data_IF_984735788142
#
_entry.id   IF_984735788142
#
_cell.length_a   1.000
_cell.length_b   1.000
_cell.length_c   1.000
_cell.angle_alpha   90.00
_cell.angle_beta   90.00
_cell.angle_gamma   90.00
#
_symmetry.space_group_name_H-M   'P 1'
#
loop_
_entity.id
_entity.type
_entity.pdbx_description
1 polymer ?
#
# COMPACT_ATOMS: atom_id res chain seq x y z
N UNK A 1 -7.34 36.07 -24.13
CA UNK A 1 -7.18 34.17 -24.97
C UNK A 1 -7.05 33.28 -24.07
N UNK A 2 -7.78 33.38 -22.95
CA UNK A 2 -8.30 32.37 -22.03
C UNK A 2 -9.53 31.83 -22.51
N UNK A 3 -9.67 30.43 -22.23
CA UNK A 3 -11.14 29.20 -21.61
C UNK A 3 -10.95 28.15 -22.59
N UNK A 4 -10.27 27.98 -23.78
CA UNK A 4 -10.41 26.60 -24.24
C UNK A 4 -9.60 25.36 -23.70
N UNK A 5 -8.77 25.55 -22.61
CA UNK A 5 -8.24 24.69 -21.95
C UNK A 5 -8.75 24.34 -20.57
N UNK A 6 -9.71 25.19 -20.10
CA UNK A 6 -10.10 25.14 -19.11
C UNK A 6 -11.13 24.29 -18.79
N UNK A 7 -12.41 24.46 -20.02
CA UNK A 7 -13.11 23.74 -20.41
C UNK A 7 -13.35 22.21 -20.49
N UNK A 8 -12.36 21.83 -21.36
CA UNK A 8 -12.15 20.16 -21.69
C UNK A 8 -11.38 19.46 -20.17
N UNK A 9 -10.89 20.60 -19.57
CA UNK A 9 -10.31 19.73 -17.92
C UNK A 9 -11.73 19.66 -17.21
N UNK A 10 -12.43 20.53 -17.16
CA UNK A 10 -14.18 20.33 -16.18
C UNK A 10 -14.56 19.38 -16.61
N UNK A 11 -14.94 19.11 -18.05
CA UNK A 11 -15.20 17.73 -18.85
C UNK A 11 -15.12 16.19 -18.58
N UNK A 12 -13.75 16.48 -19.00
CA UNK A 12 -13.04 14.87 -18.33
C UNK A 12 -13.34 14.39 -16.69
N UNK A 13 -12.84 15.89 -15.86
CA UNK A 13 -13.24 15.40 -14.45
C UNK A 13 -14.97 15.02 -14.12
N UNK A 14 -15.87 15.14 -14.77
CA UNK A 14 -16.72 14.67 -14.59
C UNK A 14 -17.00 13.78 -15.28
N UNK A 15 -16.80 13.36 -16.33
CA UNK A 15 -16.71 12.41 -17.21
C UNK A 15 -15.85 11.05 -15.68
N UNK A 16 -15.47 11.02 -15.29
CA UNK A 16 -13.96 10.88 -14.04
C UNK A 16 -14.84 10.35 -13.26
N UNK A 17 -15.37 11.04 -13.03
CA UNK A 17 -16.82 11.51 -11.17
C UNK A 17 -17.64 10.30 -11.53
N UNK A 18 -18.48 10.74 -12.86
CA UNK A 18 -19.80 9.52 -13.32
C UNK A 18 -19.33 8.04 -13.17
N UNK A 19 -18.50 7.95 -14.21
CA UNK A 19 -17.59 6.10 -14.21
C UNK A 19 -17.24 5.89 -12.86
N UNK A 20 -16.52 6.63 -11.85
CA UNK A 20 -16.31 6.19 -10.39
C UNK A 20 -17.86 5.54 -9.77
N UNK A 21 -18.90 6.82 -9.59
CA UNK A 21 -20.00 6.85 -9.52
C UNK A 21 -20.85 5.83 -9.60
N UNK A 22 -20.71 5.38 -10.87
CA UNK A 22 -21.47 4.06 -11.39
C UNK A 22 -20.69 2.39 -11.41
N UNK A 23 -19.17 2.92 -11.17
CA UNK A 23 -19.02 1.51 -10.93
C UNK A 23 -18.77 1.41 -9.57
N UNK A 24 -18.82 2.23 -8.35
CA UNK A 24 -19.38 2.03 -7.01
C UNK A 24 -20.50 1.39 -6.80
N UNK A 25 -21.69 2.23 -7.69
CA UNK A 25 -23.34 1.88 -7.55
C UNK A 25 -23.10 0.04 -7.78
N UNK A 26 -22.54 -0.49 -9.08
CA UNK A 26 -22.39 -1.49 -9.42
C UNK A 26 -21.38 -2.40 -8.12
N UNK A 27 -20.54 -2.16 -7.60
CA UNK A 27 -20.02 -3.02 -6.15
C UNK A 27 -20.71 -3.21 -5.19
N UNK A 28 -21.33 -1.53 -5.06
CA UNK A 28 -22.03 -1.62 -3.61
C UNK A 28 -23.72 -3.02 -3.73
N UNK A 29 -23.97 -3.58 -4.93
CA UNK A 29 -25.07 -4.17 -5.18
C UNK A 29 -24.40 -5.97 -5.19
N UNK A 30 -22.80 -5.83 -5.60
CA UNK A 30 -22.40 -7.50 -5.20
C UNK A 30 -22.86 -8.03 -4.04
N UNK A 31 -23.23 -9.36 -3.56
CA UNK A 31 -23.30 -9.74 -2.72
C UNK A 31 -22.13 -10.37 -1.60
N UNK A 32 -20.84 -10.62 -2.57
CA UNK A 32 -19.47 -11.28 -2.49
C UNK A 32 -18.47 -10.30 -3.22
N UNK A 33 -17.27 -9.75 -2.52
CA UNK A 33 -16.10 -9.03 -3.38
C UNK A 33 -14.88 -10.28 -3.86
N UNK A 34 -15.66 -11.60 -3.35
CA UNK A 34 -14.36 -12.67 -3.43
C UNK A 34 -14.06 -12.68 -5.28
N UNK A 35 -12.53 -12.90 -5.47
CA UNK A 35 -12.84 -13.12 -6.96
C UNK A 35 -13.61 -13.85 -7.88
N UNK A 36 -13.89 -13.21 -8.87
CA UNK A 36 -14.78 -13.52 -9.51
C UNK A 36 -14.67 -12.76 -11.10
N UNK A 37 -15.18 -13.40 -11.70
CA UNK A 37 -14.97 -12.45 -13.24
C UNK A 37 -15.80 -11.06 -13.35
N UNK A 38 -16.66 -10.84 -12.56
CA UNK A 38 -17.66 -9.49 -12.01
C UNK A 38 -16.99 -8.93 -11.88
N UNK A 39 -16.71 -9.33 -10.08
CA UNK A 39 -15.83 -8.48 -9.43
C UNK A 39 -14.54 -8.01 -10.10
N UNK A 40 -13.83 -8.80 -10.64
CA UNK A 40 -12.25 -8.71 -11.13
C UNK A 40 -12.91 -7.54 -12.61
N UNK A 41 -13.72 -7.63 -13.17
CA UNK A 41 -14.20 -6.65 -14.19
C UNK A 41 -13.99 -5.37 -13.53
N UNK A 42 -14.78 -5.22 -12.85
CA UNK A 42 -15.28 -3.72 -12.20
C UNK A 42 -14.17 -3.35 -11.38
N UNK A 43 -13.37 -4.29 -10.64
CA UNK A 43 -12.15 -3.26 -10.14
C UNK A 43 -11.05 -3.32 -11.09
N UNK A 44 -11.01 -3.98 -12.23
CA UNK A 44 -10.29 -3.63 -13.53
C UNK A 44 -10.54 -2.65 -14.40
N UNK A 45 -12.03 -2.35 -14.26
CA UNK A 45 -12.44 -0.94 -14.80
C UNK A 45 -11.71 0.15 -14.18
N UNK A 46 -11.99 -0.04 -12.50
CA UNK A 46 -12.01 1.56 -11.85
C UNK A 46 -10.27 1.93 -11.90
N UNK A 47 -9.78 0.56 -10.97
CA UNK A 47 -7.86 1.09 -11.61
C UNK A 47 -8.04 1.59 -13.28
N UNK A 48 -8.17 1.12 -14.67
CA UNK A 48 -8.29 2.18 -15.35
C UNK A 48 -8.69 3.27 -15.72
N UNK A 49 -9.85 3.38 -15.05
CA UNK A 49 -10.28 4.74 -14.76
C UNK A 49 -9.47 6.19 -14.27
N UNK A 50 -8.84 4.99 -13.11
CA UNK A 50 -8.11 5.92 -12.27
C UNK A 50 -6.54 6.28 -12.53
N UNK A 51 -6.20 5.22 -13.59
CA UNK A 51 -4.78 5.00 -13.68
C UNK A 51 -4.20 6.70 -14.63
N UNK A 52 -4.92 6.93 -15.35
CA UNK A 52 -4.47 7.69 -16.23
C UNK A 52 -3.93 9.13 -15.36
N UNK A 53 -3.18 10.01 -16.01
CA UNK A 53 -2.43 11.37 -15.26
C UNK A 53 -4.12 12.55 -15.13
N UNK A 54 -4.73 12.70 -13.88
CA UNK A 54 -5.61 13.56 -14.10
C UNK A 54 -5.45 14.66 -13.02
N UNK A 55 -5.74 15.93 -13.43
CA UNK A 55 -5.83 17.32 -12.33
C UNK A 55 -6.88 17.45 -11.10
N UNK A 56 -7.80 15.98 -11.28
CA UNK A 56 -8.44 16.26 -10.20
C UNK A 56 -7.73 16.02 -8.53
N UNK A 57 -8.50 16.73 -8.04
CA UNK A 57 -8.31 17.00 -6.92
C UNK A 57 -9.25 16.46 -5.74
N UNK A 58 -8.95 15.31 -5.56
CA UNK A 58 -10.53 14.50 -5.33
C UNK A 58 -10.29 14.92 -3.59
N UNK A 59 -9.46 15.87 -3.14
CA UNK A 59 -10.17 15.85 -1.35
C UNK A 59 -11.22 17.21 -1.30
N UNK A 60 -11.34 17.86 -2.74
CA UNK A 60 -12.36 19.23 -3.06
C UNK A 60 -13.54 18.53 -3.54
N UNK A 61 -14.01 17.45 -3.32
CA UNK A 61 -14.96 16.67 -4.13
C UNK A 61 -16.27 17.47 -3.62
N UNK A 62 -17.81 17.42 -4.23
CA UNK A 62 -18.49 17.63 -3.37
C UNK A 62 -18.94 16.12 -2.57
N UNK A 63 -19.46 17.06 -1.29
CA UNK A 63 -20.09 15.59 -0.26
C UNK A 63 -20.93 14.39 -0.60
N UNK A 64 -21.35 14.57 -1.51
CA UNK A 64 -21.76 13.24 -1.88
C UNK A 64 -20.71 12.29 -2.78
N UNK A 65 -19.93 12.97 -3.52
CA UNK A 65 -18.54 12.10 -3.60
C UNK A 65 -17.78 11.18 -3.00
N UNK A 66 -17.55 12.55 -2.19
CA UNK A 66 -16.57 12.23 -0.70
C UNK A 66 -17.32 10.87 -0.27
N UNK A 67 -18.23 11.18 0.13
CA UNK A 67 -19.38 9.79 1.02
C UNK A 67 -18.91 8.45 -0.20
N UNK A 68 -19.05 8.72 -1.53
CA UNK A 68 -19.01 7.64 -2.72
C UNK A 68 -17.29 7.12 -2.02
N UNK A 69 -16.33 7.71 -2.15
CA UNK A 69 -15.16 7.43 -2.04
C UNK A 69 -14.64 7.10 -1.27
N UNK A 70 -15.40 7.46 0.45
CA UNK A 70 -15.03 6.97 1.95
C UNK A 70 -15.28 5.86 1.38
N UNK A 71 -16.43 5.24 0.97
CA UNK A 71 -16.83 3.68 0.87
C UNK A 71 -16.23 3.41 -0.11
N UNK A 72 -15.78 3.52 -1.12
CA UNK A 72 -15.11 2.73 -2.35
C UNK A 72 -13.85 2.21 -2.05
N UNK A 73 -12.73 3.22 -1.05
CA UNK A 73 -11.85 2.65 -0.51
C UNK A 73 -11.76 1.33 0.42
N UNK A 74 -12.96 1.25 1.11
CA UNK A 74 -12.99 0.20 1.86
C UNK A 74 -13.33 -1.14 1.10
N UNK A 75 -14.38 -0.72 0.01
CA UNK A 75 -14.52 -1.94 -1.05
C UNK A 75 -13.05 -1.88 -1.69
N UNK A 76 -11.99 -1.26 -2.03
CA UNK A 76 -10.91 -1.61 -2.43
C UNK A 76 -9.95 -2.14 -1.37
N UNK A 77 -10.05 -2.14 -0.11
CA UNK A 77 -9.28 -2.79 0.89
C UNK A 77 -9.67 -3.90 1.19
N UNK A 78 -11.02 -4.30 1.21
CA UNK A 78 -11.73 -5.87 1.14
C UNK A 78 -11.54 -6.39 0.44
N UNK A 79 -11.87 -5.69 -1.28
CA UNK A 79 -11.28 -6.93 -2.52
C UNK A 79 -9.66 -7.33 -2.36
N UNK A 80 -9.48 -6.25 -2.16
CA UNK A 80 -7.64 -6.74 -2.23
C UNK A 80 -7.12 -7.84 -1.43
N UNK A 81 -7.66 -7.77 -0.04
CA UNK A 81 -7.30 -8.61 1.17
C UNK A 81 -7.93 -9.97 0.80
N UNK A 82 -9.06 -10.31 -0.04
CA UNK A 82 -9.90 -11.01 -0.50
C UNK A 82 -9.35 -12.49 -1.67
N UNK A 83 -8.88 -10.79 -2.51
CA UNK A 83 -7.81 -11.52 -3.54
C UNK A 83 -6.06 -11.88 -2.82
N UNK A 84 -5.74 -11.47 -2.14
CA UNK A 84 -4.26 -11.68 -1.51
C UNK A 84 -5.00 -13.11 -1.17
N UNK A 85 -5.63 -13.59 -0.35
CA UNK A 85 -6.19 -14.92 0.64
C UNK A 85 -6.23 -15.59 -0.65
N UNK A 86 -7.00 -15.64 -1.54
CA UNK A 86 -7.40 -16.67 -2.72
C UNK A 86 -5.81 -16.74 -3.62
N UNK A 87 -4.95 -15.79 -3.62
CA UNK A 87 -3.82 -16.18 -4.06
C UNK A 87 -3.01 -16.74 -2.81
N UNK A 88 -2.72 -16.38 -2.45
CA UNK A 88 -2.11 -16.97 -1.07
C UNK A 88 -2.34 -18.36 -1.16
N UNK A 89 -3.67 -19.10 -0.62
CA UNK A 89 -3.99 -20.24 -0.80
C UNK A 89 -4.10 -21.17 -1.91
N UNK A 90 -3.82 -20.55 -3.05
CA UNK A 90 -3.34 -21.42 -4.05
C UNK A 90 -2.41 -21.48 -4.25
N UNK A 91 -1.15 -20.83 -3.76
CA UNK A 91 0.29 -20.70 -4.40
C UNK A 91 0.22 -21.28 -2.86
N UNK A 92 0.34 -21.48 -1.40
CA UNK A 92 -0.01 -22.19 -1.00
C UNK A 92 -0.11 -23.96 -1.07
N UNK A 93 -0.68 -24.14 -2.12
CA UNK A 93 -1.22 -25.79 -2.53
C UNK A 93 0.12 -26.25 -3.59
N UNK A 94 1.13 -25.11 -3.85
CA UNK A 94 2.35 -26.11 -4.69
C UNK A 94 3.54 -26.38 -3.30
N UNK A 95 4.09 -27.22 -3.89
CA UNK A 95 5.56 -27.56 -2.69
C UNK A 95 6.32 -26.81 -2.61
N UNK A 96 6.51 -25.62 -3.78
CA UNK A 96 7.50 -24.24 -3.26
C UNK A 96 6.42 -23.18 -4.25
N UNK A 97 6.10 -22.77 -3.06
CA UNK A 97 4.73 -21.80 -3.70
C UNK A 97 5.39 -20.46 -4.08
N UNK A 98 6.71 -19.94 -3.98
CA UNK A 98 6.94 -18.89 -4.77
C UNK A 98 7.64 -19.22 -6.09
N UNK A 99 8.11 -20.60 -6.55
CA UNK A 99 8.11 -20.76 -7.66
C UNK A 99 7.12 -20.87 -8.82
N UNK A 100 5.76 -20.27 -8.06
CA UNK A 100 4.71 -20.49 -8.83
C UNK A 100 4.02 -19.23 -8.41
N UNK A 101 4.85 -17.58 -8.01
CA UNK A 101 4.35 -16.24 -7.38
C UNK A 101 3.62 -15.94 -8.47
N UNK A 102 4.24 -15.73 -9.54
CA UNK A 102 4.16 -14.94 -10.95
C UNK A 102 2.85 -15.30 -11.51
N UNK A 103 2.06 -16.51 -10.95
CA UNK A 103 0.60 -16.57 -11.04
C UNK A 103 -0.23 -15.91 -10.72
N UNK A 104 0.41 -14.77 -9.46
CA UNK A 104 -0.17 -13.73 -9.47
C UNK A 104 -0.28 -12.63 -10.11
N UNK A 105 -1.52 -12.37 -10.84
CA UNK A 105 -1.59 -11.12 -11.80
C UNK A 105 -0.60 -9.69 -11.68
N UNK A 106 -1.13 -9.52 -10.57
CA UNK A 106 0.04 -7.90 -10.28
C UNK A 106 1.07 -8.14 -10.21
N UNK A 107 2.20 -9.42 -10.02
CA UNK A 107 3.34 -9.36 -9.39
C UNK A 107 4.37 -8.61 -10.04
N UNK A 108 4.42 -8.27 -11.29
CA UNK A 108 5.40 -7.68 -12.33
C UNK A 108 4.96 -6.43 -12.13
N UNK A 109 4.03 -5.87 -11.01
CA UNK A 109 4.00 -4.22 -11.27
C UNK A 109 4.36 -4.56 -9.30
N UNK A 110 4.19 -5.27 -8.87
CA UNK A 110 5.04 -5.61 -7.08
C UNK A 110 6.43 -5.60 -7.12
N UNK A 111 7.23 -5.81 -8.54
CA UNK A 111 8.54 -6.04 -8.97
C UNK A 111 9.47 -4.78 -9.27
N UNK A 112 7.93 -3.73 -9.98
CA UNK A 112 8.26 -2.11 -9.98
C UNK A 112 8.73 -1.46 -9.10
N UNK A 113 7.26 -1.93 -8.17
CA UNK A 113 6.89 -1.06 -7.21
C UNK A 113 8.24 -1.47 -6.07
N UNK A 114 8.51 -2.51 -6.17
CA UNK A 114 9.88 -2.63 -4.65
C UNK A 114 11.13 -2.32 -5.09
N UNK A 115 11.38 -2.41 -6.61
CA UNK A 115 12.58 -1.54 -7.09
C UNK A 115 12.74 -0.05 -7.03
N UNK A 116 11.22 0.58 -6.98
CA UNK A 116 11.35 1.66 -7.22
C UNK A 116 11.38 2.34 -5.18
N UNK A 117 10.71 1.70 -4.68
CA UNK A 117 10.86 1.90 -2.61
C UNK A 117 12.33 1.64 -2.90
N UNK A 118 12.97 0.41 -2.99
CA UNK A 118 14.56 0.00 -2.76
C UNK A 118 15.50 1.48 -3.29
N UNK A 119 15.01 1.96 -4.24
CA UNK A 119 15.96 2.94 -5.15
C UNK A 119 15.47 4.13 -4.13
N UNK A 120 14.50 4.48 -4.13
CA UNK A 120 14.37 5.61 -3.02
C UNK A 120 14.55 5.48 -1.74
N UNK A 121 14.35 4.57 -1.03
CA UNK A 121 14.99 4.02 0.31
C UNK A 121 16.82 4.24 0.30
N UNK A 122 17.28 3.79 -0.52
CA UNK A 122 18.83 3.94 -0.36
C UNK A 122 19.63 4.70 -0.75
N UNK A 123 18.90 5.65 -1.40
CA UNK A 123 19.58 7.58 -1.39
C UNK A 123 19.01 8.10 0.01
N UNK A 124 17.94 7.58 0.93
CA UNK A 124 18.21 8.35 2.21
C UNK A 124 18.45 7.34 3.56
N UNK A 125 18.95 6.19 3.37
CA UNK A 125 19.33 5.33 4.69
C UNK A 125 20.60 5.54 4.56
N UNK A 126 21.15 5.33 5.93
CA UNK A 126 22.48 5.88 6.49
C UNK A 126 23.27 4.22 6.58
N UNK A 127 22.43 3.02 6.86
CA UNK A 127 23.10 1.81 7.06
C UNK A 127 22.80 1.65 5.56
N UNK A 128 23.58 1.13 4.28
CA UNK A 128 22.86 0.02 3.38
C UNK A 128 22.66 -0.98 3.30
N UNK A 129 22.52 -1.22 4.45
CA UNK A 129 21.86 -2.90 4.65
C UNK A 129 21.71 -3.00 5.66
N UNK A 130 20.54 -2.66 6.16
CA UNK A 130 19.68 -2.58 7.48
C UNK A 130 19.75 -3.86 7.91
N UNK A 131 19.61 -4.53 8.97
CA UNK A 131 19.90 -5.57 9.69
C UNK A 131 18.19 -5.99 9.96
N UNK A 132 17.37 -4.98 10.04
CA UNK A 132 15.37 -5.35 10.72
C UNK A 132 15.04 -4.40 9.90
N UNK A 133 13.95 -4.41 8.94
CA UNK A 133 12.98 -3.89 8.55
C UNK A 133 11.47 -4.34 8.99
N UNK A 134 10.63 -3.19 9.68
CA UNK A 134 9.47 -3.72 9.74
C UNK A 134 8.18 -3.14 8.27
N UNK A 135 7.51 -4.00 8.20
CA UNK A 135 6.39 -4.22 6.95
C UNK A 135 5.34 -4.11 7.91
N UNK A 136 4.52 -2.90 8.11
CA UNK A 136 2.90 -3.18 8.62
C UNK A 136 2.03 -2.95 7.51
N UNK A 137 0.79 -4.03 7.55
CA UNK A 137 -0.21 -4.36 6.82
C UNK A 137 0.47 -4.88 5.91
N UNK A 138 1.29 -6.20 5.61
CA UNK A 138 1.59 -7.34 5.13
C UNK A 138 0.83 -8.09 4.32
N UNK A 139 -0.51 -8.08 4.81
CA UNK A 139 -1.97 -8.86 4.00
C UNK A 139 -1.22 -10.63 3.82
N UNK A 140 -2.04 -11.40 3.82
CA UNK A 140 -1.82 -12.97 2.96
C UNK A 140 -0.72 -13.00 2.35
N UNK A 141 -0.47 -11.90 1.12
CA UNK A 141 0.39 -12.10 0.06
C UNK A 141 1.51 -11.26 0.59
N UNK A 142 2.51 -11.07 1.27
CA UNK A 142 3.40 -10.06 1.60
C UNK A 142 4.64 -10.02 0.29
N UNK A 143 3.70 -9.89 -0.70
CA UNK A 143 4.48 -9.58 -1.92
C UNK A 143 5.90 -8.58 -1.95
N UNK A 144 5.71 -7.11 -1.11
CA UNK A 144 6.30 -6.12 -1.52
C UNK A 144 7.89 -6.59 -0.09
N UNK A 145 7.57 -7.26 1.07
CA UNK A 145 8.60 -7.94 1.57
C UNK A 145 9.09 -8.96 0.87
N UNK A 146 8.46 -10.04 0.28
CA UNK A 146 9.45 -11.09 -0.36
C UNK A 146 10.15 -10.66 -1.64
N UNK A 147 10.09 -9.60 -2.69
CA UNK A 147 10.29 -8.99 -3.59
C UNK A 147 11.83 -7.92 -2.97
N UNK A 148 11.52 -7.47 -1.93
CA UNK A 148 12.46 -6.50 -1.24
C UNK A 148 14.03 -7.48 -1.29
N UNK A 149 13.19 -8.93 -0.39
CA UNK A 149 13.92 -9.81 0.31
C UNK A 149 15.37 -10.46 -0.77
N UNK A 150 14.11 -10.94 -1.27
CA UNK A 150 14.31 -11.90 -2.74
C UNK A 150 15.30 -10.69 -3.44
N UNK A 151 15.17 -9.77 -3.95
CA UNK A 151 16.00 -8.94 -4.97
C UNK A 151 17.12 -7.85 -4.69
N UNK A 152 16.70 -7.62 -3.91
CA UNK A 152 17.50 -6.24 -3.08
C UNK A 152 17.76 -6.25 -1.85
N UNK A 153 17.14 -6.69 -1.03
CA UNK A 153 17.99 -6.58 0.40
C UNK A 153 18.21 -8.30 1.10
N UNK A 154 18.68 -8.89 0.40
CA UNK A 154 19.26 -10.52 1.05
C UNK A 154 19.68 -10.62 2.03
N UNK A 155 20.17 -9.96 2.86
CA UNK A 155 20.52 -10.35 4.14
C UNK A 155 19.77 -9.59 4.97
N UNK A 156 18.93 -8.77 4.91
CA UNK A 156 18.01 -8.31 5.46
C UNK A 156 16.91 -9.47 6.38
N UNK A 157 16.67 -9.04 7.98
CA UNK A 157 15.15 -9.56 8.20
C UNK A 157 13.77 -8.64 8.32
N UNK A 158 12.78 -9.43 7.57
CA UNK A 158 11.59 -8.91 7.51
C UNK A 158 10.56 -8.77 8.74
N UNK A 159 10.43 -8.02 9.49
CA UNK A 159 9.16 -8.83 10.49
C UNK A 159 8.11 -7.81 9.71
N UNK A 160 6.98 -8.90 9.51
CA UNK A 160 5.94 -8.25 8.48
C UNK A 160 4.67 -8.22 9.98
N UNK A 161 3.84 -7.29 9.85
CA UNK A 161 2.53 -7.21 10.78
C UNK A 161 0.93 -7.33 10.15
N UNK A 162 0.75 -8.18 10.44
CA UNK A 162 -0.88 -8.11 10.22
C UNK A 162 -1.26 -8.00 11.79
N UNK A 163 -3.07 -7.96 11.63
CA UNK A 163 -3.97 -7.58 12.91
C UNK A 163 -4.52 -8.82 12.60
N UNK A 164 -4.55 -9.45 11.42
CA UNK A 164 -5.42 -10.53 11.15
C UNK A 164 -4.57 -12.04 11.09
N UNK A 165 -3.98 -12.90 12.18
CA UNK A 165 -3.93 -14.45 12.11
C UNK A 165 -3.79 -14.95 11.07
N UNK A 166 -4.96 -14.78 10.22
CA UNK A 166 -5.89 -15.83 9.33
C UNK A 166 -4.45 -15.40 7.97
N UNK A 167 -4.15 -13.60 7.64
CA UNK A 167 -3.61 -13.47 7.02
C UNK A 167 -2.25 -13.89 7.03
N UNK A 168 -1.28 -13.43 8.65
CA UNK A 168 -0.20 -14.12 8.89
C UNK A 168 0.48 -15.81 8.53
N UNK A 169 -0.64 -16.22 8.80
CA UNK A 169 -0.61 -18.03 8.10
C UNK A 169 -0.63 -18.20 6.87
N UNK A 170 -1.57 -17.34 5.54
CA UNK A 170 -1.37 -17.65 4.53
C UNK A 170 0.47 -17.14 4.36
N UNK A 171 0.65 -16.18 4.60
CA UNK A 171 1.97 -15.26 4.35
C UNK A 171 3.00 -16.58 4.62
N UNK A 172 2.77 -16.89 5.96
CA UNK A 172 3.99 -17.77 6.50
C UNK A 172 4.12 -18.86 5.56
N UNK A 173 3.32 -19.52 5.27
CA UNK A 173 3.43 -20.77 4.00
C UNK A 173 3.97 -21.14 3.34
N UNK A 174 3.66 -19.34 2.66
CA UNK A 174 4.13 -19.11 1.06
C UNK A 174 5.59 -19.48 1.39
N UNK A 175 6.55 -18.94 2.48
CA UNK A 175 8.02 -19.03 2.63
C UNK A 175 8.31 -19.83 3.42
N UNK A 176 7.80 -21.09 3.90
CA UNK A 176 7.84 -21.91 4.70
C UNK A 176 9.31 -22.85 3.61
N UNK A 177 8.91 -23.02 2.49
CA UNK A 177 9.39 -24.17 1.58
C UNK A 177 10.91 -23.60 1.58
N UNK A 178 10.96 -22.24 1.34
CA UNK A 178 11.97 -21.93 0.88
C UNK A 178 13.13 -21.58 1.97
N UNK A 179 14.38 -21.90 1.72
CA UNK A 179 15.37 -22.09 2.99
C UNK A 179 16.03 -20.63 3.26
N UNK A 180 15.74 -19.89 3.00
CA UNK A 180 16.56 -18.66 2.97
C UNK A 180 15.23 -17.28 3.64
N UNK A 181 13.88 -18.02 3.01
CA UNK A 181 13.05 -16.84 2.67
C UNK A 181 12.38 -17.50 4.66
N UNK A 182 12.10 -17.98 4.43
CA UNK A 182 12.09 -19.49 5.80
C UNK A 182 12.31 -18.67 7.57
N UNK A 183 13.67 -17.97 6.92
CA UNK A 183 14.67 -18.13 8.44
C UNK A 183 14.51 -16.14 8.55
N UNK A 184 14.34 -15.61 7.19
CA UNK A 184 14.44 -13.97 7.27
C UNK A 184 13.10 -13.34 7.39
N UNK A 185 11.67 -13.62 7.04
CA UNK A 185 10.63 -13.23 6.88
C UNK A 185 9.56 -13.76 8.22
N UNK A 186 9.70 -12.88 9.04
CA UNK A 186 8.78 -12.99 10.41
C UNK A 186 7.45 -12.26 10.48
N UNK A 187 6.26 -13.22 10.83
CA UNK A 187 5.36 -13.04 10.92
C UNK A 187 4.43 -12.59 12.14
N UNK A 188 4.16 -11.25 12.57
CA UNK A 188 3.61 -11.14 13.94
C UNK A 188 2.42 -10.63 13.46
N UNK A 189 1.19 -12.06 14.72
CA UNK A 189 -0.22 -11.40 14.48
C UNK A 189 -0.48 -10.33 15.76
N UNK A 190 -0.01 -9.00 15.40
CA UNK A 190 -0.21 -8.32 16.21
C UNK A 190 -0.79 -6.68 15.64
N UNK A 191 -1.83 -5.97 15.80
CA UNK A 191 -2.06 -4.76 15.80
C UNK A 191 -1.01 -4.21 16.44
N UNK A 192 -0.36 -3.01 15.29
CA UNK A 192 0.81 -2.15 14.82
C UNK A 192 0.54 -1.05 16.21
N UNK A 193 -0.84 -1.14 16.60
CA UNK A 193 -0.80 0.37 17.44
C UNK A 193 -0.30 -0.81 19.31
N UNK A 194 0.17 -1.76 19.36
CA UNK A 194 0.30 -2.32 20.31
C UNK A 194 1.58 -2.30 20.38
N UNK A 195 2.16 -2.53 19.35
CA UNK A 195 3.70 -2.48 19.30
C UNK A 195 4.76 -0.95 19.62
N UNK A 196 4.81 -0.58 20.62
CA UNK A 196 5.62 0.25 21.22
C UNK A 196 7.31 0.36 20.61
N UNK A 197 7.62 0.13 22.24
CA UNK A 197 9.06 0.65 22.14
C UNK A 197 10.00 -0.30 20.66
N UNK A 198 9.53 -1.71 21.01
CA UNK A 198 10.38 -2.56 19.75
C UNK A 198 10.26 -1.85 18.59
N UNK A 199 9.34 -0.68 17.97
CA UNK A 199 9.52 -0.18 16.70
C UNK A 199 11.17 0.75 16.62
N UNK A 200 11.60 1.56 17.66
CA UNK A 200 12.92 1.81 17.48
C UNK A 200 14.32 0.84 17.06
N UNK A 201 13.51 -0.60 17.35
CA UNK A 201 14.45 -1.32 16.44
C UNK A 201 15.04 -1.34 15.23
N UNK A 202 13.80 -0.48 14.64
CA UNK A 202 14.09 -0.75 12.74
C UNK A 202 14.42 0.17 12.41
N UNK A 203 15.26 0.47 11.63
CA UNK A 203 16.08 1.38 10.80
C UNK A 203 15.04 2.05 9.61
N UNK A 204 14.26 0.78 9.18
CA UNK A 204 12.89 1.49 8.06
C UNK A 204 11.90 0.52 8.73
N UNK A 205 10.85 1.34 8.38
CA UNK A 205 9.70 1.26 8.98
C UNK A 205 8.86 0.74 7.28
N UNK A 206 8.60 0.33 6.79
CA UNK A 206 7.15 0.24 5.44
C UNK A 206 5.73 0.34 6.51
N UNK A 207 5.03 1.22 5.55
CA UNK A 207 3.54 1.05 5.99
C UNK A 207 2.84 1.16 5.14
N UNK A 208 1.85 0.14 4.37
CA UNK A 208 1.33 -0.41 3.54
C UNK A 208 -0.23 0.56 2.98
N UNK A 209 -0.48 0.35 1.90
CA UNK A 209 -1.17 1.51 1.79
C UNK A 209 -2.85 1.01 2.66
N UNK A 210 -2.97 -0.06 2.57
CA UNK A 210 -4.18 -0.48 3.31
C UNK A 210 -4.44 -0.47 4.39
N UNK A 211 -3.56 -0.28 5.41
CA UNK A 211 -3.29 0.52 6.75
C UNK A 211 -3.90 1.88 6.63
N UNK A 212 -5.29 1.83 7.89
CA UNK A 212 -6.08 2.77 8.10
C UNK A 212 -6.38 3.33 7.06
N UNK A 213 -7.71 2.64 6.17
CA UNK A 213 -8.69 2.71 5.19
C UNK A 213 -9.21 4.35 5.17
N UNK A 214 -9.14 5.05 6.05
CA UNK A 214 -9.71 6.56 6.63
C UNK A 214 -8.36 7.69 6.64
N UNK A 215 -8.37 8.51 6.55
CA UNK A 215 -7.59 9.78 6.85
C UNK A 215 -7.58 9.59 8.37
N UNK A 216 -8.33 9.38 8.96
CA UNK A 216 -8.01 9.72 10.54
C UNK A 216 -7.46 8.43 11.08
N UNK A 217 -8.24 7.28 10.74
CA UNK A 217 -7.17 6.12 11.09
C UNK A 217 -5.58 6.23 10.44
N UNK A 218 -5.75 6.54 9.36
CA UNK A 218 -3.69 6.88 8.62
C UNK A 218 -3.20 7.30 9.83
N UNK A 219 -3.68 8.46 10.13
CA UNK A 219 -2.55 9.83 11.01
C UNK A 219 -2.75 9.01 12.03
N UNK A 220 -3.60 8.34 12.56
CA UNK A 220 -3.32 7.43 13.65
C UNK A 220 -2.28 6.79 14.27
N UNK A 221 -1.98 5.95 13.26
CA UNK A 221 -1.02 4.78 12.77
C UNK A 221 0.37 5.81 12.71
N UNK A 222 0.43 6.35 11.86
CA UNK A 222 1.47 7.47 11.68
C UNK A 222 2.33 7.99 12.72
N UNK A 223 0.95 8.71 13.95
CA UNK A 223 1.11 9.67 14.89
C UNK A 223 2.07 8.68 16.05
N UNK A 224 1.39 7.35 16.19
CA UNK A 224 2.15 6.12 16.82
C UNK A 224 3.42 5.75 16.36
N UNK A 225 3.15 5.68 14.69
CA UNK A 225 4.82 5.48 14.89
C UNK A 225 5.63 6.53 15.06
N UNK A 226 5.33 7.75 14.60
CA UNK A 226 5.99 9.07 15.19
C UNK A 226 6.59 9.45 16.65
N UNK A 227 5.86 7.98 17.59
CA UNK A 227 5.82 8.14 18.55
C UNK A 227 7.06 8.08 19.16
N UNK A 228 7.15 6.45 18.63
CA UNK A 228 8.01 5.48 19.13
C UNK A 228 9.26 4.55 18.04
N UNK A 229 9.25 5.11 16.72
CA UNK A 229 10.36 4.83 16.06
C UNK A 229 11.53 5.50 16.43
N UNK A 230 12.95 5.33 16.28
CA UNK A 230 13.68 5.27 16.36
C UNK A 230 14.18 6.75 15.77
N UNK A 231 14.53 7.75 16.43
CA UNK A 231 14.96 9.18 15.67
C UNK A 231 16.00 8.82 14.98
N UNK A 232 15.89 9.64 13.62
CA UNK A 232 16.86 9.13 12.33
C UNK A 232 16.46 8.09 11.50
N UNK A 233 15.77 6.95 11.79
CA UNK A 233 14.80 5.96 11.11
C UNK A 233 13.69 6.28 9.96
N UNK A 234 14.03 5.67 8.84
CA UNK A 234 13.11 6.14 7.83
C UNK A 234 11.70 5.55 7.91
N UNK A 235 10.56 6.37 7.96
CA UNK A 235 9.26 5.61 6.97
C UNK A 235 9.03 5.68 6.13
N UNK A 236 8.82 4.59 4.95
CA UNK A 236 8.75 4.32 3.91
C UNK A 236 7.16 3.76 3.63
N UNK A 237 6.26 4.83 3.38
CA UNK A 237 4.43 4.92 2.98
C UNK A 237 3.87 4.88 2.13
N UNK A 238 2.94 4.38 1.84
CA UNK A 238 2.31 4.04 0.36
C UNK A 238 1.17 5.17 0.45
N UNK A 239 1.00 6.10 -0.18
CA UNK A 239 -0.71 6.99 -0.20
C UNK A 239 -0.72 7.03 -2.11
N UNK A 240 -1.44 8.14 -2.41
CA UNK A 240 -1.95 8.25 -3.63
C UNK A 240 -2.19 9.46 -4.16
N UNK A 241 -2.02 9.68 -5.77
CA UNK A 241 -1.92 10.97 -6.22
C UNK A 241 -3.10 10.76 -7.29
N UNK A 242 -4.07 12.44 -7.44
CA UNK A 242 -5.10 12.57 -8.21
C UNK A 242 -6.36 11.63 -8.49
N UNK A 243 -6.48 11.27 -9.82
CA UNK A 243 -7.97 10.02 -9.67
C UNK A 243 -7.07 8.92 -8.69
N UNK A 244 -6.04 8.45 -8.64
CA UNK A 244 -5.68 7.30 -7.76
C UNK A 244 -6.25 7.37 -6.03
N UNK A 245 -6.56 8.28 -6.09
CA UNK A 245 -7.09 8.74 -4.55
C UNK A 245 -8.31 8.21 -4.38
N UNK A 246 -9.47 7.89 -5.49
CA UNK A 246 -10.39 6.95 -5.21
C UNK A 246 -9.63 5.82 -4.48
N UNK A 247 -8.71 4.99 -4.86
CA UNK A 247 -8.29 3.71 -4.37
C UNK A 247 -7.78 3.37 -3.48
N UNK A 248 -7.19 4.37 -2.65
CA UNK A 248 -6.26 4.50 -1.56
C UNK A 248 -6.94 5.97 -0.52
N UNK A 249 -6.02 5.74 0.76
CA UNK A 249 -6.28 7.28 1.15
C UNK A 249 -5.02 7.62 0.92
N UNK A 250 -5.50 9.66 0.83
CA UNK A 250 -4.05 10.39 0.68
C UNK A 250 -3.33 11.04 1.57
N UNK A 251 -2.11 10.32 2.07
CA UNK A 251 -1.64 10.94 2.79
C UNK A 251 -0.43 12.12 2.08
N UNK A 252 -0.94 13.31 3.29
CA UNK A 252 0.03 14.41 2.84
C UNK A 252 0.83 14.92 3.04
N UNK A 253 2.24 15.80 3.16
CA UNK A 253 3.39 15.90 3.69
C UNK A 253 2.69 16.42 5.27
N UNK A 254 1.81 17.37 5.57
CA UNK A 254 1.16 17.93 6.33
C UNK A 254 0.73 17.01 7.71
N UNK A 255 0.44 15.57 7.10
CA UNK A 255 -0.01 14.32 7.56
C UNK A 255 0.80 14.12 8.71
N UNK A 256 2.68 14.40 8.73
CA UNK A 256 3.82 13.56 8.53
C UNK A 256 4.12 14.12 10.14
N UNK A 257 3.53 14.87 11.44
CA UNK A 257 3.83 15.39 12.20
C UNK A 257 4.67 14.25 12.86
N UNK A 258 5.93 14.97 13.75
CA UNK A 258 6.95 14.14 13.98
C UNK A 258 7.91 13.90 13.28
N UNK A 259 7.83 13.64 11.53
CA UNK A 259 8.39 13.43 10.31
C UNK A 259 9.19 14.29 9.36
N UNK A 260 10.34 14.66 9.48
CA UNK A 260 11.03 15.23 7.99
C UNK A 260 10.98 15.05 6.93
N UNK A 261 10.04 14.63 5.85
CA UNK A 261 9.45 14.60 4.20
C UNK A 261 10.78 14.50 3.32
N UNK A 262 11.66 13.73 2.83
CA UNK A 262 12.06 13.66 2.24
C UNK A 262 12.30 13.64 0.55
N UNK A 263 11.56 12.93 0.39
CA UNK A 263 10.55 12.86 -1.01
C UNK A 263 9.28 12.50 -1.22
N UNK A 264 8.81 12.82 -2.06
CA UNK A 264 7.53 12.21 -2.80
C UNK A 264 7.62 11.76 -3.95
N UNK A 265 7.09 10.56 -4.49
CA UNK A 265 7.14 9.78 -5.65
C UNK A 265 5.55 9.52 -5.93
N UNK A 266 5.23 10.59 -7.13
CA UNK A 266 4.16 9.80 -7.93
C UNK A 266 3.94 8.87 -8.99
N UNK A 267 3.96 7.57 -9.42
CA UNK A 267 4.42 6.85 -10.32
C UNK A 267 3.11 7.31 -11.43
N UNK A 268 4.30 7.39 -12.97
CA UNK A 268 3.22 7.65 -13.89
C UNK A 268 2.70 6.61 -14.74
N UNK A 269 3.35 5.15 -14.21
CA UNK A 269 2.88 4.01 -15.06
C UNK A 269 1.78 3.36 -14.74
N UNK A 270 2.03 1.84 -14.59
CA UNK A 270 0.80 1.08 -14.10
C UNK A 270 1.59 0.63 -12.77
N UNK A 271 2.40 1.52 -11.65
CA UNK A 271 2.21 1.42 -10.56
C UNK A 271 1.25 2.54 -9.95
N UNK A 272 0.40 1.78 -9.03
CA UNK A 272 -0.66 2.45 -8.78
C UNK A 272 -0.28 3.41 -7.46
N UNK A 273 0.40 2.90 -5.94
CA UNK A 273 1.09 3.55 -5.14
C UNK A 273 1.67 4.70 -5.42
N UNK A 274 2.04 5.97 -4.73
CA UNK A 274 2.90 7.03 -4.42
C UNK A 274 3.59 6.48 -3.33
N UNK A 275 4.73 6.80 -3.07
CA UNK A 275 5.50 6.39 -2.16
C UNK A 275 6.00 7.93 -1.35
N UNK A 276 5.89 8.20 -0.53
CA UNK A 276 6.73 8.88 0.66
C UNK A 276 7.54 8.57 1.40
N UNK A 277 9.04 8.69 1.31
CA UNK A 277 10.02 8.61 2.04
C UNK A 277 10.13 9.67 3.33
N UNK A 278 10.01 9.56 4.44
CA UNK A 278 10.19 10.35 5.50
C UNK A 278 11.24 10.36 6.57
N UNK A 279 11.84 10.74 7.35
CA UNK A 279 12.77 10.50 8.18
C UNK A 279 12.28 11.02 9.67
N UNK A 280 12.65 10.02 10.48
CA UNK A 280 11.70 10.45 12.12
C UNK A 280 12.79 11.76 12.71
N UNK A 281 12.39 12.67 13.12
CA UNK A 281 12.70 14.14 13.83
C UNK A 281 13.55 13.97 14.50
N UNK A 282 14.70 14.00 14.95
CA UNK A 282 15.36 14.29 16.04
C UNK A 282 15.15 14.86 17.27
N UNK A 283 14.53 15.92 17.18
CA UNK A 283 13.69 16.69 17.99
C UNK A 283 12.18 16.44 18.41
N UNK A 284 11.95 16.06 19.45
CA UNK A 284 10.13 16.22 19.57
C UNK A 284 10.14 17.84 19.93
N UNK A 285 9.01 18.60 18.80
CA UNK A 285 8.38 19.74 19.52
C UNK A 285 7.58 19.48 20.55
#
# INVERSE_FOLDING_TARGET
>A
MGSLGSLVSCDQEEVLIQNVCEIYDNLSTLQSLKPSKDVDALFTRLVLTCMPPSPIDVTKLPGRVQGIRSKLIRLCGEAEGLLESHFSALLGSYSIPLDHISIFPYYTNYIKLGRLEYTIMSNYITNPNPSDIAFIGSGPLPLTSIVLASNHLKTTTFHNYDIDRSANALASNLVAADPDLSERMLFHDTDIMDVTTGLSDYEVVFLAALVGLNKEDKCKVIDHLAKYMAPGSLLMLRSAHGARGFLYPIVEPSDLPGFEVLAVFHPMDDVINSVIVARKSKYQY
#
